data_IF_373224553573
#
_entry.id   IF_373224553573
#
_cell.length_a   1.000
_cell.length_b   1.000
_cell.length_c   1.000
_cell.angle_alpha   90.00
_cell.angle_beta   90.00
_cell.angle_gamma   90.00
#
_symmetry.space_group_name_H-M   'P 1'
#
loop_
_entity.id
_entity.type
_entity.pdbx_description
1 polymer ?
#
# COMPACT_ATOMS: atom_id res chain seq x y z
N UNK A 1 -20.94 24.86 -11.45
CA UNK A 1 -21.53 23.96 -10.30
C UNK A 1 -19.88 24.07 -9.73
N UNK A 2 -18.74 24.09 -10.06
CA UNK A 2 -17.88 24.01 -8.97
C UNK A 2 -16.87 25.07 -8.10
N UNK A 3 -17.56 26.30 -8.39
CA UNK A 3 -16.95 27.78 -7.73
C UNK A 3 -18.20 27.77 -6.93
N UNK A 4 -19.94 27.40 -7.10
CA UNK A 4 -20.42 27.12 -5.92
C UNK A 4 -20.31 26.25 -4.49
N UNK A 5 -19.53 24.86 -4.95
CA UNK A 5 -18.67 24.04 -4.51
C UNK A 5 -17.80 24.60 -3.34
N UNK A 6 -16.94 25.12 -4.32
CA UNK A 6 -15.45 26.41 -3.32
C UNK A 6 -16.39 26.64 -2.02
N UNK A 7 -17.10 27.62 -2.33
CA UNK A 7 -18.15 28.70 -1.60
C UNK A 7 -18.37 28.23 -0.59
N UNK A 8 -19.31 27.05 -0.91
CA UNK A 8 -19.88 26.31 0.61
C UNK A 8 -18.89 25.37 1.16
N UNK A 9 -17.35 25.49 0.65
CA UNK A 9 -16.36 24.38 1.15
C UNK A 9 -16.18 25.41 2.41
N UNK A 10 -15.66 27.10 1.81
CA UNK A 10 -14.80 27.68 2.80
C UNK A 10 -15.78 28.29 3.87
N UNK A 11 -17.31 28.51 3.67
CA UNK A 11 -17.96 28.79 4.29
C UNK A 11 -18.40 27.54 5.58
N UNK A 12 -18.12 26.37 4.99
CA UNK A 12 -17.96 25.08 6.22
C UNK A 12 -16.96 25.26 6.77
N UNK A 13 -15.40 25.44 6.32
CA UNK A 13 -14.60 25.50 7.15
C UNK A 13 -14.41 26.48 8.14
N UNK A 14 -15.09 28.11 7.78
CA UNK A 14 -15.35 29.17 8.94
C UNK A 14 -16.22 28.60 9.76
N UNK A 15 -17.13 27.81 9.90
CA UNK A 15 -18.10 27.40 10.79
C UNK A 15 -17.68 26.41 11.70
N UNK A 16 -16.59 25.55 11.24
CA UNK A 16 -16.74 24.29 11.87
C UNK A 16 -15.16 24.61 12.39
N UNK A 17 -14.21 25.24 12.17
CA UNK A 17 -12.98 26.03 12.86
C UNK A 17 -13.05 26.96 13.86
N UNK A 18 -13.91 27.92 13.72
CA UNK A 18 -13.88 29.55 13.87
C UNK A 18 -12.81 29.92 14.00
N UNK A 19 -12.13 30.97 14.73
CA UNK A 19 -10.52 31.29 14.56
C UNK A 19 -9.89 30.69 15.12
N UNK A 20 -9.56 29.31 15.26
CA UNK A 20 -8.94 28.61 15.61
C UNK A 20 -7.96 27.99 14.28
N UNK A 21 -6.76 28.46 14.32
CA UNK A 21 -5.35 28.09 13.70
C UNK A 21 -4.96 26.86 13.27
N UNK A 22 -5.41 25.76 14.86
CA UNK A 22 -5.07 24.40 14.74
C UNK A 22 -5.55 23.61 14.58
N UNK A 23 -7.58 24.30 14.09
CA UNK A 23 -7.97 23.10 13.27
C UNK A 23 -7.92 23.42 11.87
N UNK A 24 -7.53 24.83 11.21
CA UNK A 24 -7.42 25.50 10.05
C UNK A 24 -6.16 24.42 9.49
N UNK A 25 -5.39 24.78 9.70
CA UNK A 25 -4.02 23.87 9.35
C UNK A 25 -3.75 23.22 8.76
N UNK A 26 -4.48 21.81 9.52
CA UNK A 26 -4.66 20.41 8.64
C UNK A 26 -5.72 20.21 7.70
N UNK A 27 -7.03 20.93 7.64
CA UNK A 27 -7.46 20.95 7.01
C UNK A 27 -7.48 21.74 5.24
N UNK A 28 -6.51 22.88 5.43
CA UNK A 28 -5.90 23.48 3.89
C UNK A 28 -4.77 22.72 3.27
N UNK A 29 -4.15 21.69 4.42
CA UNK A 29 -3.51 20.47 4.15
C UNK A 29 -3.94 20.02 2.98
N UNK A 30 -4.84 19.11 4.25
CA UNK A 30 -5.48 17.79 3.73
C UNK A 30 -6.20 18.03 2.02
N UNK A 31 -6.79 19.55 2.29
CA UNK A 31 -7.38 20.12 0.90
C UNK A 31 -6.72 20.27 -0.66
N UNK A 32 -5.17 20.80 -0.04
CA UNK A 32 -4.26 20.76 -0.70
C UNK A 32 -3.82 19.74 -1.70
N UNK A 33 -3.39 18.05 -0.74
CA UNK A 33 -3.71 17.10 -0.70
C UNK A 33 -4.58 16.63 -2.06
N UNK A 34 -5.58 16.86 -2.07
CA UNK A 34 -6.49 16.46 -2.40
C UNK A 34 -6.72 16.69 -4.15
N UNK A 35 -7.06 18.22 -4.30
CA UNK A 35 -6.55 19.07 -5.14
C UNK A 35 -5.49 18.40 -6.09
N UNK A 36 -4.26 18.61 -5.36
CA UNK A 36 -3.18 18.32 -6.36
C UNK A 36 -2.80 17.30 -6.20
N UNK A 37 -3.53 15.90 -5.92
CA UNK A 37 -3.34 14.53 -5.98
C UNK A 37 -2.74 14.33 -7.65
N UNK A 38 -2.97 14.64 -7.97
CA UNK A 38 -2.91 14.36 -9.69
C UNK A 38 -1.53 14.80 -10.12
N UNK A 39 -1.09 15.88 -9.74
CA UNK A 39 0.10 16.68 -9.62
C UNK A 39 1.24 15.75 -9.08
N UNK A 40 1.11 15.68 -8.18
CA UNK A 40 1.53 15.01 -7.22
C UNK A 40 1.94 13.63 -7.89
N UNK A 41 0.92 12.83 -8.14
CA UNK A 41 0.96 11.32 -9.13
C UNK A 41 1.73 11.57 -10.24
N UNK A 42 1.26 12.60 -11.10
CA UNK A 42 2.61 12.92 -12.65
C UNK A 42 3.79 13.26 -12.19
N UNK A 43 3.91 14.00 -11.15
CA UNK A 43 5.55 14.46 -10.31
C UNK A 43 6.22 13.08 -10.33
N UNK A 44 5.27 11.94 -9.50
CA UNK A 44 6.25 10.93 -9.06
C UNK A 44 6.38 10.03 -9.97
N UNK A 45 5.67 9.62 -11.06
CA UNK A 45 5.70 9.60 -12.58
C UNK A 45 6.93 9.80 -13.39
N UNK A 46 7.27 11.24 -13.45
CA UNK A 46 8.31 11.80 -13.97
C UNK A 46 9.66 11.13 -13.70
N UNK A 47 9.59 11.41 -12.49
CA UNK A 47 11.08 10.95 -11.60
C UNK A 47 11.05 9.33 -11.72
N UNK A 48 10.31 8.94 -11.76
CA UNK A 48 10.22 7.30 -12.37
C UNK A 48 11.06 7.23 -13.24
N UNK A 49 10.41 7.72 -14.66
CA UNK A 49 10.53 8.06 -15.87
C UNK A 49 11.64 8.44 -16.14
N UNK A 50 12.27 9.69 -15.69
CA UNK A 50 13.79 10.26 -15.68
C UNK A 50 15.14 9.46 -15.48
N UNK A 51 14.35 8.27 -14.43
CA UNK A 51 15.59 7.92 -13.55
C UNK A 51 16.17 6.63 -15.24
N UNK A 52 14.74 6.17 -15.58
CA UNK A 52 14.65 5.55 -16.85
C UNK A 52 15.60 6.05 -17.67
N UNK A 53 15.22 6.75 -18.24
CA UNK A 53 15.57 7.59 -19.46
C UNK A 53 17.09 7.47 -19.25
N UNK A 54 17.40 7.98 -17.79
CA UNK A 54 19.02 8.51 -17.88
C UNK A 54 19.49 6.78 -17.59
N UNK A 55 19.43 5.64 -17.09
CA UNK A 55 19.95 4.66 -16.97
C UNK A 55 20.23 3.66 -18.46
N UNK A 56 18.73 4.13 -19.57
CA UNK A 56 18.81 4.17 -21.04
C UNK A 56 19.85 4.44 -21.69
N UNK A 57 20.29 6.06 -21.60
CA UNK A 57 21.49 6.79 -22.09
C UNK A 57 22.73 6.54 -21.72
N UNK A 58 22.90 6.28 -20.74
CA UNK A 58 24.18 5.27 -19.93
C UNK A 58 24.85 3.83 -20.85
N UNK A 59 23.49 2.80 -20.74
CA UNK A 59 24.16 1.90 -22.03
C UNK A 59 24.12 1.81 -23.32
N UNK A 60 23.80 2.90 -24.03
CA UNK A 60 23.74 3.07 -24.91
C UNK A 60 25.19 4.57 -25.38
N UNK A 61 26.22 4.93 -24.40
CA UNK A 61 27.36 5.19 -24.59
C UNK A 61 28.26 4.08 -24.46
N UNK A 62 29.39 4.77 -25.30
CA UNK A 62 30.63 3.88 -25.73
C UNK A 62 31.48 4.35 -24.59
N UNK A 63 31.52 4.76 -23.12
CA UNK A 63 32.51 5.47 -22.80
C UNK A 63 32.35 3.93 -21.51
N UNK A 64 31.41 3.66 -21.28
CA UNK A 64 31.10 1.88 -20.34
C UNK A 64 31.85 0.71 -21.15
N UNK A 65 32.71 0.24 -20.15
CA UNK A 65 33.07 -1.32 -20.29
C UNK A 65 31.98 -2.15 -20.26
N UNK A 66 31.98 -3.16 -20.44
CA UNK A 66 30.88 -4.55 -20.79
C UNK A 66 30.73 -4.75 -19.56
N UNK A 67 31.15 -5.12 -18.31
CA UNK A 67 31.06 -5.26 -16.72
C UNK A 67 29.85 -4.54 -16.62
N UNK A 68 30.11 -2.82 -16.95
CA UNK A 68 29.21 -2.13 -15.98
C UNK A 68 28.34 -2.10 -17.36
N UNK A 69 28.62 -2.27 -18.10
CA UNK A 69 26.95 -2.46 -19.53
C UNK A 69 26.46 -3.07 -18.92
N UNK A 70 27.06 -4.41 -18.57
CA UNK A 70 25.88 -6.10 -18.07
C UNK A 70 25.35 -5.37 -16.78
N UNK A 71 26.33 -4.71 -16.32
CA UNK A 71 25.62 -4.27 -14.57
C UNK A 71 24.06 -3.40 -14.39
N UNK A 72 24.66 -2.53 -15.64
CA UNK A 72 23.57 -1.27 -15.76
C UNK A 72 22.05 -1.47 -16.40
N UNK A 73 22.33 -2.85 -17.01
CA UNK A 73 21.28 -3.74 -17.86
C UNK A 73 20.99 -4.73 -16.61
N UNK A 74 20.99 -5.24 -15.95
CA UNK A 74 20.68 -5.70 -14.61
C UNK A 74 19.85 -4.90 -14.18
N UNK A 75 20.36 -3.50 -13.69
CA UNK A 75 19.73 -2.73 -13.15
C UNK A 75 18.47 -2.13 -13.82
N UNK A 76 18.48 -2.06 -14.81
CA UNK A 76 17.20 -1.23 -15.73
C UNK A 76 16.23 -2.76 -15.95
N UNK A 77 16.90 -3.69 -15.78
CA UNK A 77 15.69 -4.87 -15.58
C UNK A 77 15.02 -5.01 -14.03
N UNK A 78 15.66 -4.53 -13.36
CA UNK A 78 15.03 -4.67 -11.56
C UNK A 78 14.21 -3.50 -11.68
N UNK A 79 14.12 -2.27 -12.08
CA UNK A 79 13.63 -1.31 -12.10
C UNK A 79 12.16 -1.54 -13.00
N UNK A 80 12.47 -2.09 -14.29
CA UNK A 80 11.10 -2.20 -14.77
C UNK A 80 10.43 -3.56 -13.79
N UNK A 81 10.86 -4.52 -13.59
CA UNK A 81 10.53 -5.29 -12.76
C UNK A 81 9.86 -4.95 -11.50
N UNK A 82 10.45 -3.71 -10.43
CA UNK A 82 9.99 -2.88 -9.81
C UNK A 82 8.63 -2.05 -9.99
N UNK A 83 8.61 -1.51 -11.50
CA UNK A 83 7.58 -0.87 -11.69
C UNK A 83 6.34 -1.82 -11.72
N UNK A 84 6.51 -3.02 -12.01
CA UNK A 84 5.08 -4.09 -12.66
C UNK A 84 4.75 -4.43 -11.46
N UNK A 85 5.82 -5.02 -10.59
CA UNK A 85 5.41 -6.29 -9.43
C UNK A 85 5.62 -5.27 -8.07
N UNK A 86 6.17 -4.45 -8.09
CA UNK A 86 6.71 -3.55 -6.68
C UNK A 86 7.69 -4.03 -5.69
N UNK A 87 8.86 -4.86 -6.68
CA UNK A 87 9.45 -5.29 -5.55
C UNK A 87 10.86 -5.22 -6.05
N UNK A 88 11.81 -4.65 -5.01
CA UNK A 88 12.97 -4.82 -5.83
C UNK A 88 14.22 -6.21 -5.11
N UNK A 89 14.79 -7.19 -6.20
CA UNK A 89 15.60 -7.69 -5.49
C UNK A 89 16.63 -8.15 -6.36
N UNK A 90 17.86 -9.04 -6.75
CA UNK A 90 18.64 -9.54 -6.98
C UNK A 90 17.93 -10.45 -8.13
N UNK A 91 18.55 -10.34 -9.49
CA UNK A 91 18.42 -11.13 -10.61
C UNK A 91 17.89 -13.05 -10.47
N UNK A 92 18.67 -13.86 -9.88
CA UNK A 92 18.20 -14.72 -8.91
C UNK A 92 17.02 -15.34 -8.56
N UNK A 93 16.82 -14.61 -7.40
CA UNK A 93 15.36 -14.33 -7.18
C UNK A 93 14.01 -13.85 -7.49
N UNK A 94 14.79 -12.86 -8.45
CA UNK A 94 13.94 -12.23 -9.71
C UNK A 94 13.31 -13.58 -10.63
N UNK A 95 14.65 -14.19 -11.09
CA UNK A 95 14.01 -15.27 -12.19
C UNK A 95 13.23 -16.50 -11.08
N UNK A 96 13.76 -16.66 -10.34
CA UNK A 96 12.93 -18.18 -9.61
C UNK A 96 11.36 -17.36 -9.50
N UNK A 97 11.36 -15.89 -9.20
CA UNK A 97 9.62 -15.85 -8.31
C UNK A 97 8.70 -15.52 -10.53
N UNK A 98 9.64 -15.43 -10.87
CA UNK A 98 9.26 -15.23 -12.45
C UNK A 98 8.53 -16.56 -12.79
N UNK A 99 9.44 -17.18 -12.39
CA UNK A 99 9.26 -19.09 -12.78
C UNK A 99 7.82 -19.40 -11.83
N UNK A 100 8.03 -19.13 -10.86
CA UNK A 100 7.09 -19.27 -9.83
C UNK A 100 5.82 -19.08 -10.57
N UNK A 101 5.48 -17.72 -10.79
CA UNK A 101 4.87 -16.92 -11.44
C UNK A 101 3.86 -17.57 -12.10
N UNK A 102 4.64 -18.10 -13.48
CA UNK A 102 4.53 -18.87 -14.47
C UNK A 102 3.81 -19.65 -14.78
N UNK A 103 4.53 -20.70 -13.39
CA UNK A 103 3.90 -22.08 -12.98
C UNK A 103 2.09 -21.52 -12.59
N UNK A 104 1.98 -20.46 -11.55
CA UNK A 104 0.93 -20.25 -11.16
C UNK A 104 0.34 -19.20 -11.28
N UNK A 105 -0.26 -18.49 -12.67
CA UNK A 105 -0.63 -17.45 -13.00
C UNK A 105 -1.69 -17.43 -13.14
N UNK A 106 -2.77 -18.77 -12.79
CA UNK A 106 -3.99 -18.44 -12.75
C UNK A 106 -4.54 -18.88 -10.82
N UNK A 107 -3.88 -18.71 -10.66
CA UNK A 107 -4.01 -18.97 -8.83
C UNK A 107 -3.56 -17.77 -8.12
N UNK A 108 -2.48 -17.10 -8.29
CA UNK A 108 -1.81 -16.11 -7.95
C UNK A 108 -1.75 -15.14 -8.48
N UNK A 109 -2.01 -13.48 -8.41
CA UNK A 109 -1.19 -12.41 -8.55
C UNK A 109 -0.22 -12.29 -8.29
N UNK A 110 0.93 -11.17 -8.93
CA UNK A 110 2.05 -10.27 -8.70
C UNK A 110 1.96 -9.26 -7.29
N UNK A 111 0.74 -9.16 -7.05
CA UNK A 111 -0.01 -8.35 -5.72
C UNK A 111 -0.11 -9.30 -4.73
N UNK A 112 -0.76 -11.12 -4.94
CA UNK A 112 -0.43 -11.30 -3.94
C UNK A 112 0.97 -12.02 -3.78
N UNK A 113 2.06 -12.00 -4.30
CA UNK A 113 3.06 -12.22 -4.29
C UNK A 113 3.91 -11.19 -3.51
N UNK A 114 4.08 -9.90 -3.95
CA UNK A 114 3.75 -8.47 -3.32
C UNK A 114 3.68 -8.07 -1.78
N UNK A 115 2.41 -8.56 -1.68
CA UNK A 115 1.69 -8.88 0.03
C UNK A 115 2.61 -9.61 0.92
N UNK A 116 2.86 -11.18 0.09
CA UNK A 116 3.10 -11.83 0.86
C UNK A 116 5.00 -12.13 0.51
N UNK A 117 5.38 -10.89 0.34
CA UNK A 117 7.03 -11.10 -0.37
C UNK A 117 7.64 -10.87 1.00
N UNK A 118 7.71 -9.66 2.22
CA UNK A 118 8.72 -10.35 3.71
C UNK A 118 8.72 -11.57 4.06
N UNK A 119 7.85 -12.59 3.44
CA UNK A 119 7.98 -14.19 4.23
C UNK A 119 8.46 -14.62 3.39
N UNK A 120 8.69 -14.60 1.80
CA UNK A 120 9.32 -15.19 0.89
C UNK A 120 11.03 -14.93 0.76
N UNK A 121 11.75 -15.86 1.13
CA UNK A 121 13.02 -16.16 0.89
C UNK A 121 13.83 -16.76 0.03
N UNK A 122 14.99 -16.43 -0.66
CA UNK A 122 15.44 -17.58 -1.70
C UNK A 122 16.88 -18.18 -1.10
N UNK A 123 16.86 -18.97 -1.10
CA UNK A 123 18.03 -19.91 -0.43
C UNK A 123 18.02 -21.52 -1.29
N UNK A 124 19.68 -21.79 -1.48
CA UNK A 124 19.73 -22.99 -2.09
C UNK A 124 19.37 -23.18 -3.55
N UNK A 125 19.15 -21.84 -4.67
CA UNK A 125 17.96 -21.61 -5.83
C UNK A 125 17.00 -21.99 -6.40
N UNK A 126 15.93 -21.75 -4.27
CA UNK A 126 14.73 -22.24 -4.23
C UNK A 126 13.83 -21.52 -3.55
N UNK A 127 12.69 -21.18 -3.95
CA UNK A 127 11.84 -20.12 -2.87
C UNK A 127 11.58 -21.09 -1.84
N UNK A 128 11.40 -20.37 -0.51
CA UNK A 128 11.05 -20.83 0.64
C UNK A 128 10.39 -19.72 1.25
N UNK A 129 9.02 -20.10 2.00
CA UNK A 129 8.28 -19.23 2.49
C UNK A 129 8.55 -19.38 4.14
N UNK A 130 9.02 -18.82 4.64
CA UNK A 130 9.66 -18.55 6.76
C UNK A 130 8.46 -17.54 7.22
N UNK A 131 7.32 -18.67 8.13
CA UNK A 131 6.74 -17.46 8.64
C UNK A 131 6.96 -17.96 10.22
N UNK A 132 7.22 -16.72 11.37
CA UNK A 132 7.59 -17.36 12.71
C UNK A 132 6.43 -17.29 13.50
N UNK A 133 6.79 -18.23 14.73
CA UNK A 133 5.47 -18.04 15.47
C UNK A 133 5.19 -16.22 16.10
N UNK A 134 6.28 -15.17 15.97
CA UNK A 134 6.00 -14.30 15.84
C UNK A 134 4.97 -13.28 15.28
N UNK A 135 5.36 -14.07 13.58
CA UNK A 135 4.42 -13.23 12.88
C UNK A 135 2.65 -13.86 13.01
N UNK A 136 2.81 -15.37 13.63
CA UNK A 136 1.20 -15.30 13.92
C UNK A 136 1.27 -14.60 15.21
N UNK A 137 1.65 -14.41 15.90
CA UNK A 137 1.23 -13.40 17.39
C UNK A 137 0.64 -11.95 16.00
N UNK A 138 1.54 -11.52 15.53
CA UNK A 138 1.22 -10.36 15.07
C UNK A 138 -0.01 -10.23 14.31
N UNK A 139 -0.73 -11.70 13.21
CA UNK A 139 -2.02 -12.06 12.49
C UNK A 139 -2.57 -11.76 13.92
N UNK A 140 -2.84 -12.79 14.76
CA UNK A 140 -3.71 -12.45 16.29
C UNK A 140 -3.67 -10.54 16.36
N UNK A 141 -3.32 -9.91 16.74
CA UNK A 141 -2.91 -9.02 17.39
C UNK A 141 -3.42 -7.80 16.38
N UNK A 142 -3.18 -7.77 14.93
CA UNK A 142 -4.22 -7.61 13.81
C UNK A 142 -5.51 -7.70 13.66
N UNK A 143 -6.11 -8.78 13.46
CA UNK A 143 -7.05 -9.52 13.73
C UNK A 143 -7.95 -8.77 15.11
N UNK A 144 -7.46 -8.13 16.19
CA UNK A 144 -7.88 -7.96 17.69
C UNK A 144 -8.01 -6.49 16.96
N UNK A 145 -7.02 -6.01 16.61
CA UNK A 145 -7.12 -4.63 16.51
C UNK A 145 -8.09 -4.00 15.09
N UNK A 146 -8.61 -5.17 14.36
CA UNK A 146 -9.60 -4.72 13.29
C UNK A 146 -11.18 -4.80 14.35
N UNK A 147 -10.89 -6.18 15.14
CA UNK A 147 -12.47 -6.20 15.47
C UNK A 147 -12.40 -4.68 16.60
N UNK A 148 -12.02 -4.55 17.14
CA UNK A 148 -11.48 -3.22 18.25
C UNK A 148 -12.01 -2.02 17.56
N UNK A 149 -11.24 -1.72 16.50
CA UNK A 149 -12.08 -0.17 15.80
C UNK A 149 -12.74 -0.14 15.29
N UNK A 150 -13.65 -1.44 14.69
CA UNK A 150 -14.91 -1.57 14.05
C UNK A 150 -15.91 -1.61 15.26
N UNK A 151 -15.64 -2.42 16.34
CA UNK A 151 -16.89 -2.11 17.47
C UNK A 151 -16.53 -0.57 17.47
N UNK A 152 -15.31 -0.06 18.27
CA UNK A 152 -14.63 1.49 18.27
C UNK A 152 -15.94 2.57 17.34
N UNK A 153 -15.46 2.27 16.02
CA UNK A 153 -16.33 2.98 15.13
C UNK A 153 -17.59 2.93 15.27
N UNK A 154 -18.57 1.71 15.12
CA UNK A 154 -19.71 1.14 15.40
C UNK A 154 -20.45 2.14 16.80
N UNK A 155 -19.98 2.00 17.97
CA UNK A 155 -20.10 3.19 18.91
C UNK A 155 -20.06 4.39 19.10
N UNK A 156 -19.33 4.87 18.16
CA UNK A 156 -18.91 6.36 17.47
C UNK A 156 -20.44 6.56 17.12
N UNK A 157 -20.73 5.78 16.09
CA UNK A 157 -21.59 6.05 15.03
C UNK A 157 -23.52 5.67 16.12
N UNK A 158 -23.37 4.86 16.68
CA UNK A 158 -24.46 4.88 17.46
C UNK A 158 -24.83 6.15 18.33
N UNK A 159 -23.50 6.35 19.47
CA UNK A 159 -23.54 7.49 19.87
C UNK A 159 -23.72 8.76 19.64
N UNK A 160 -23.67 8.81 18.16
CA UNK A 160 -23.85 10.45 17.08
C UNK A 160 -25.49 9.97 16.91
N UNK A 161 -26.04 8.81 17.33
CA UNK A 161 -27.69 8.75 17.21
C UNK A 161 -28.05 9.56 18.42
N UNK A 162 -27.57 8.61 19.90
CA UNK A 162 -28.05 8.71 20.70
C UNK A 162 -27.95 10.38 21.55
N UNK A 163 -26.82 11.15 21.81
CA UNK A 163 -26.49 12.29 22.29
C UNK A 163 -27.49 13.01 21.84
N UNK A 164 -28.30 13.73 23.09
CA UNK A 164 -28.79 15.19 22.44
C UNK A 164 -28.09 16.44 22.37
N UNK A 165 -28.10 17.32 21.46
CA UNK A 165 -27.17 18.26 21.02
C UNK A 165 -27.54 19.33 20.15
N UNK A 166 -27.66 20.42 20.71
CA UNK A 166 -28.20 21.47 19.64
C UNK A 166 -27.63 22.05 18.23
N UNK A 167 -26.29 21.51 18.01
CA UNK A 167 -25.60 21.77 16.56
C UNK A 167 -25.98 20.20 15.89
N UNK A 168 -27.10 19.91 15.21
CA UNK A 168 -26.74 18.35 14.65
C UNK A 168 -25.78 18.87 13.52
N UNK A 169 -25.43 19.33 12.59
CA UNK A 169 -24.47 19.30 11.88
C UNK A 169 -23.47 18.69 12.34
N UNK A 170 -22.80 19.96 13.46
CA UNK A 170 -21.54 20.01 13.95
C UNK A 170 -21.36 18.72 14.55
N UNK A 171 -22.35 18.10 15.28
CA UNK A 171 -22.32 16.39 15.61
C UNK A 171 -21.95 15.34 14.81
N UNK A 172 -22.77 15.80 13.57
CA UNK A 172 -22.62 14.70 12.28
C UNK A 172 -20.79 14.64 11.99
N UNK A 173 -20.44 16.07 11.98
CA UNK A 173 -19.12 16.19 11.32
C UNK A 173 -17.99 15.66 11.99
N UNK A 174 -18.34 15.59 13.43
CA UNK A 174 -17.51 15.42 14.60
C UNK A 174 -17.55 13.53 14.98
N UNK A 175 -18.73 13.40 15.15
CA UNK A 175 -18.41 11.78 14.68
C UNK A 175 -18.42 10.97 13.48
N UNK A 176 -19.34 11.80 12.67
CA UNK A 176 -18.64 10.97 11.03
C UNK A 176 -17.37 11.42 11.03
N UNK A 177 -16.52 11.95 11.05
CA UNK A 177 -15.10 12.02 10.92
C UNK A 177 -14.29 11.19 11.42
N UNK A 178 -14.57 11.28 12.34
CA UNK A 178 -14.45 9.99 13.52
C UNK A 178 -14.45 8.61 13.74
N UNK A 179 -15.74 8.50 13.33
CA UNK A 179 -16.10 7.23 12.84
C UNK A 179 -15.05 6.78 11.34
N UNK A 180 -15.32 7.24 10.64
CA UNK A 180 -14.81 7.06 9.33
C UNK A 180 -12.58 6.64 9.51
N UNK A 181 -12.48 7.68 10.10
CA UNK A 181 -11.12 7.58 10.56
C UNK A 181 -11.15 5.36 11.32
N UNK A 182 -12.04 5.55 12.08
CA UNK A 182 -11.86 3.71 12.65
C UNK A 182 -12.27 3.18 11.70
N UNK A 183 -13.08 3.31 10.79
CA UNK A 183 -13.04 2.24 9.67
C UNK A 183 -11.91 2.43 9.18
N UNK A 184 -11.21 3.60 8.73
CA UNK A 184 -9.97 3.52 7.49
C UNK A 184 -9.16 2.18 8.38
N UNK A 185 -8.88 2.40 9.83
CA UNK A 185 -7.97 1.76 10.48
C UNK A 185 -8.16 0.39 10.97
N UNK A 186 -9.57 0.26 11.09
CA UNK A 186 -10.37 -1.15 10.49
C UNK A 186 -9.73 -2.04 9.64
N UNK A 187 -9.81 -1.46 8.40
CA UNK A 187 -9.82 -2.11 7.33
C UNK A 187 -8.73 -2.11 6.96
N UNK A 188 -7.62 -1.21 7.43
CA UNK A 188 -6.09 -0.95 7.15
C UNK A 188 -5.86 -2.23 7.61
N UNK A 189 -6.08 -2.67 9.39
CA UNK A 189 -5.72 -3.78 9.92
C UNK A 189 -5.69 -4.83 9.60
N UNK A 190 -6.89 -5.10 9.15
CA UNK A 190 -7.87 -6.19 8.06
C UNK A 190 -6.69 -6.37 7.17
N UNK A 191 -6.14 -5.54 6.25
CA UNK A 191 -5.15 -5.56 5.20
C UNK A 191 -3.99 -6.02 5.55
N UNK A 192 -3.26 -6.00 7.16
CA UNK A 192 -1.88 -5.95 7.43
C UNK A 192 -2.26 -8.08 7.56
N UNK A 193 -3.54 -8.05 8.66
CA UNK A 193 -3.81 -9.62 8.74
C UNK A 193 -3.66 -10.20 7.73
N UNK A 194 -3.68 -10.05 6.49
CA UNK A 194 -4.34 -11.06 5.35
C UNK A 194 -2.91 -10.97 4.44
N UNK A 195 -2.02 -10.43 5.00
CA UNK A 195 -0.15 -10.50 4.32
C UNK A 195 0.05 -12.08 4.89
N UNK A 196 0.06 -12.45 6.08
CA UNK A 196 0.63 -13.59 6.45
C UNK A 196 -0.91 -14.97 5.65
N UNK A 197 -1.82 -14.78 5.87
CA UNK A 197 -2.56 -15.89 5.17
C UNK A 197 -2.37 -15.94 3.64
N UNK A 198 -1.67 -14.79 2.86
CA UNK A 198 -1.24 -14.88 1.49
C UNK A 198 0.15 -15.76 1.45
N UNK A 199 1.13 -15.50 2.86
CA UNK A 199 2.03 -15.89 2.63
C UNK A 199 1.92 -17.75 2.91
N UNK A 200 0.94 -17.69 3.96
CA UNK A 200 0.70 -19.62 3.67
C UNK A 200 -0.22 -20.31 2.47
N UNK A 201 -1.03 -19.45 1.46
CA UNK A 201 -1.35 -19.67 0.78
C UNK A 201 -0.09 -20.08 -0.69
N UNK A 202 0.64 -19.20 -0.13
CA UNK A 202 2.28 -19.22 -1.32
C UNK A 202 2.90 -20.70 -1.09
N UNK A 203 2.84 -20.52 0.53
CA UNK A 203 3.49 -21.92 1.22
C UNK A 203 3.06 -23.11 0.37
N UNK A 204 1.93 -23.45 0.50
CA UNK A 204 1.14 -24.22 -0.08
C UNK A 204 1.26 -24.95 -1.16
N UNK A 205 1.65 -23.53 -2.02
CA UNK A 205 1.90 -24.35 -3.66
C UNK A 205 3.09 -24.51 -3.80
N UNK A 206 4.19 -23.59 -3.71
CA UNK A 206 5.66 -24.23 -3.14
C UNK A 206 5.46 -25.84 -2.61
N UNK A 207 5.05 -26.44 -1.57
CA UNK A 207 5.28 -27.58 -0.80
C UNK A 207 4.54 -28.53 -2.03
N UNK A 208 3.54 -28.28 -2.36
CA UNK A 208 2.87 -29.33 -4.05
C UNK A 208 3.80 -29.22 -4.54
N UNK A 209 4.56 -27.86 -5.57
CA UNK A 209 5.37 -28.23 -6.59
C UNK A 209 6.75 -29.38 -6.34
N UNK A 210 7.38 -29.33 -4.81
CA UNK A 210 8.45 -30.42 -4.36
C UNK A 210 7.70 -32.04 -4.34
N UNK A 211 6.62 -31.74 -4.04
CA UNK A 211 5.58 -33.06 -3.97
C UNK A 211 5.72 -33.92 -5.45
N UNK A 212 5.30 -33.05 -6.12
CA UNK A 212 5.27 -33.82 -7.75
C UNK A 212 6.49 -34.05 -8.57
N UNK A 213 7.53 -33.74 -7.95
CA UNK A 213 9.04 -33.55 -8.47
C UNK A 213 10.05 -34.82 -8.39
N UNK A 214 9.59 -35.63 -6.75
CA UNK A 214 10.00 -36.52 -6.15
C UNK A 214 9.37 -37.77 -6.62
#
# INVERSE_FOLDING_TARGET
MGVLMLVSLIDLIKEVSGNNPLIIVPIVILLFILINMKSILLFLQDLKRSRIGKIKEAIDSDCLTENTRRFIKEELENEYFNLIAGIYIERKFREALLSFYKEYSGEITFRTIQRAFRYINFSNSKLHVKITKCDKIEYYLHWLLFIFFFLFAMGILVASVVIEGKNIMIKFFIFGSLGLIFIFLSVWSLAQANKIKTAEKIAQLLENTTSERN
#
